data_IF_379761546182
#
_entry.id   IF_379761546182
#
_cell.length_a   1.000
_cell.length_b   1.000
_cell.length_c   1.000
_cell.angle_alpha   90.00
_cell.angle_beta   90.00
_cell.angle_gamma   90.00
#
_symmetry.space_group_name_H-M   'P 1'
#
loop_
_entity.id
_entity.type
_entity.pdbx_description
1 polymer ?
#
# COMPACT_ATOMS: atom_id res chain seq x y z
N UNK A 1 5.77 31.43 16.00
CA UNK A 1 5.96 31.36 14.61
C UNK A 1 5.76 29.49 14.30
N UNK A 2 6.14 29.00 15.41
CA UNK A 2 6.41 27.50 15.13
C UNK A 2 5.13 26.77 15.08
N UNK A 3 4.05 27.77 15.95
CA UNK A 3 2.46 26.46 15.82
C UNK A 3 1.61 27.28 14.62
N UNK A 4 2.07 27.79 13.52
CA UNK A 4 1.86 28.17 12.86
C UNK A 4 2.88 27.35 12.09
N UNK A 5 3.46 26.88 11.66
CA UNK A 5 4.44 25.99 11.41
C UNK A 5 3.61 24.85 10.89
N UNK A 6 3.34 24.37 12.29
CA UNK A 6 2.88 22.68 12.47
C UNK A 6 1.57 22.92 11.93
N UNK A 7 0.56 23.77 12.36
CA UNK A 7 -0.66 23.73 11.53
C UNK A 7 -0.79 23.98 10.24
N UNK A 8 0.02 25.21 8.93
CA UNK A 8 0.32 24.82 7.83
C UNK A 8 0.65 23.48 7.17
N UNK A 9 1.75 22.54 7.82
CA UNK A 9 2.13 21.55 7.72
C UNK A 9 0.89 20.12 7.52
N UNK A 10 -0.04 20.50 8.99
CA UNK A 10 -0.29 19.50 9.23
C UNK A 10 -2.25 19.67 8.47
N UNK A 11 -2.16 20.91 7.57
CA UNK A 11 -3.22 21.23 6.31
C UNK A 11 -2.42 20.57 5.05
N UNK A 12 -1.40 21.31 4.83
CA UNK A 12 -0.91 20.29 3.89
C UNK A 12 -0.76 18.81 3.73
N UNK A 13 -0.40 17.96 4.47
CA UNK A 13 -0.74 16.89 4.66
C UNK A 13 -1.69 16.10 4.74
N UNK A 14 -3.23 16.75 5.50
CA UNK A 14 -4.06 16.22 5.01
C UNK A 14 -4.95 16.40 4.03
N UNK A 15 -4.69 17.65 2.94
CA UNK A 15 -5.43 17.89 1.70
C UNK A 15 -4.59 17.07 0.99
N UNK A 16 -3.25 16.51 1.04
CA UNK A 16 -2.42 15.61 0.14
C UNK A 16 -2.81 14.14 0.43
N UNK A 17 -3.18 13.75 1.83
CA UNK A 17 -3.67 12.73 1.67
C UNK A 17 -5.22 12.13 1.14
N UNK A 18 -5.96 13.36 0.62
CA UNK A 18 -7.78 13.26 0.09
C UNK A 18 -7.53 12.76 -1.56
N UNK A 19 -6.32 12.53 -1.79
CA UNK A 19 -6.24 12.28 -3.40
C UNK A 19 -7.49 11.85 -3.90
N UNK A 20 -8.19 12.07 -4.46
CA UNK A 20 -9.26 11.30 -5.23
C UNK A 20 -10.96 12.78 -4.54
N UNK A 21 -10.47 13.14 -3.52
CA UNK A 21 -12.32 13.83 -3.37
C UNK A 21 -11.71 15.76 -3.58
N UNK A 22 -10.50 16.21 -3.63
CA UNK A 22 -10.24 17.52 -3.94
C UNK A 22 -10.00 17.54 -5.57
N UNK A 23 -9.13 16.88 -5.99
CA UNK A 23 -8.22 16.54 -7.25
C UNK A 23 -9.03 15.21 -7.90
N UNK A 24 -9.33 15.50 -8.86
CA UNK A 24 -9.25 14.61 -9.38
C UNK A 24 -8.67 13.29 -9.82
N UNK A 25 -8.62 12.08 -9.35
CA UNK A 25 -7.56 11.09 -9.18
C UNK A 25 -7.43 10.26 -10.83
N UNK A 26 -8.44 10.19 -11.50
CA UNK A 26 -8.18 9.36 -12.89
C UNK A 26 -8.94 10.38 -13.82
N UNK A 27 -8.40 9.96 -15.47
CA UNK A 27 -8.26 10.65 -16.61
C UNK A 27 -10.02 11.08 -16.56
N UNK A 28 -10.19 12.22 -17.07
CA UNK A 28 -11.53 12.58 -17.74
C UNK A 28 -12.34 11.69 -18.85
N UNK A 29 -11.22 11.64 -19.63
CA UNK A 29 -11.63 10.48 -20.75
C UNK A 29 -11.83 9.48 -20.27
N UNK A 30 -13.33 8.74 -20.75
CA UNK A 30 -14.09 7.27 -19.78
C UNK A 30 -13.64 6.06 -20.14
N UNK A 31 -12.39 6.55 -21.70
CA UNK A 31 -11.53 4.80 -22.15
C UNK A 31 -10.31 4.65 -21.40
N UNK A 32 -9.55 6.35 -21.39
CA UNK A 32 -8.37 6.09 -20.42
C UNK A 32 -8.63 5.52 -18.78
N UNK A 33 -9.74 6.00 -18.16
CA UNK A 33 -10.25 6.12 -16.68
C UNK A 33 -10.58 4.41 -16.82
N UNK A 34 -11.18 3.90 -18.12
CA UNK A 34 -11.44 2.04 -17.85
C UNK A 34 -10.24 1.59 -17.26
N UNK A 35 -9.09 2.01 -18.26
CA UNK A 35 -7.82 1.17 -18.24
C UNK A 35 -7.18 1.44 -16.65
N UNK A 36 -7.09 2.30 -16.34
CA UNK A 36 -7.09 2.45 -14.97
C UNK A 36 -7.19 2.22 -13.78
N UNK A 37 -9.05 1.82 -13.79
CA UNK A 37 -9.31 1.38 -12.55
C UNK A 37 -9.08 0.16 -12.84
N UNK A 38 -9.27 -0.66 -14.19
CA UNK A 38 -8.99 -2.06 -14.14
C UNK A 38 -7.66 -2.24 -13.39
N UNK A 39 -6.46 -1.77 -14.32
CA UNK A 39 -4.87 -1.78 -13.72
C UNK A 39 -5.11 -1.45 -12.12
N UNK A 40 -5.60 -0.81 -11.43
CA UNK A 40 -5.73 -0.55 -9.97
C UNK A 40 -6.42 -1.65 -9.00
N UNK A 41 -7.65 -1.83 -9.92
CA UNK A 41 -7.69 -3.25 -8.99
C UNK A 41 -7.53 -4.33 -8.47
N UNK A 42 -6.30 -4.14 -10.09
CA UNK A 42 -5.41 -5.80 -10.16
C UNK A 42 -4.34 -5.49 -9.16
N UNK A 43 -3.75 -4.46 -8.81
CA UNK A 43 -2.65 -3.75 -8.06
C UNK A 43 -3.17 -4.34 -6.45
N UNK A 44 -4.79 -3.37 -6.58
CA UNK A 44 -5.25 -4.10 -4.58
C UNK A 44 -5.39 -5.21 -5.08
N UNK A 45 -5.68 -5.78 -5.29
CA UNK A 45 -5.90 -7.50 -5.74
C UNK A 45 -4.81 -8.14 -5.14
N UNK A 46 -3.74 -8.11 -5.68
CA UNK A 46 -2.29 -8.44 -5.65
C UNK A 46 -1.09 -7.90 -4.56
N UNK A 47 -1.65 -6.50 -3.55
CA UNK A 47 -0.75 -5.28 -2.82
C UNK A 47 -0.26 -6.87 -1.41
N UNK A 48 -1.54 -7.01 -1.46
CA UNK A 48 -1.34 -8.17 0.32
C UNK A 48 -0.35 -9.24 0.08
N UNK A 49 0.06 -9.99 -1.15
CA UNK A 49 1.08 -11.01 -1.55
C UNK A 49 2.29 -10.01 -1.51
N UNK A 50 2.19 -8.96 -2.64
CA UNK A 50 3.45 -8.17 -2.27
C UNK A 50 3.94 -7.34 -1.07
N UNK A 51 2.75 -7.19 0.33
CA UNK A 51 3.17 -6.85 1.40
C UNK A 51 4.33 -7.91 2.09
N UNK A 52 3.43 -9.14 1.98
CA UNK A 52 4.32 -10.12 2.74
C UNK A 52 5.71 -10.80 1.79
N UNK A 53 6.24 -10.09 0.68
CA UNK A 53 7.27 -10.45 -0.17
C UNK A 53 8.25 -9.26 0.47
N UNK A 54 7.48 -7.80 0.07
CA UNK A 54 8.82 -7.07 0.82
C UNK A 54 9.13 -6.97 2.06
N UNK A 55 8.33 -7.33 2.88
CA UNK A 55 8.90 -7.65 4.23
C UNK A 55 9.35 -9.20 4.60
N UNK A 56 9.78 -9.92 3.19
CA UNK A 56 10.45 -11.48 3.62
C UNK A 56 10.02 -12.17 4.19
N UNK A 57 8.77 -12.04 4.52
CA UNK A 57 7.51 -12.92 4.94
C UNK A 57 7.06 -14.39 4.65
N UNK A 58 7.16 -14.38 3.61
CA UNK A 58 6.67 -15.57 2.27
C UNK A 58 8.34 -16.36 2.08
N UNK A 59 9.69 -15.95 2.69
CA UNK A 59 10.52 -16.48 2.04
C UNK A 59 10.78 -18.11 3.29
N UNK A 60 11.46 -19.34 2.75
CA UNK A 60 11.13 -20.10 3.39
C UNK A 60 12.65 -20.26 4.23
N UNK A 61 12.50 -20.49 5.93
CA UNK A 61 13.61 -20.54 6.86
C UNK A 61 14.84 -20.81 6.73
N UNK A 62 15.82 -20.26 6.15
CA UNK A 62 17.25 -20.87 6.16
C UNK A 62 17.88 -21.94 7.04
N UNK A 63 17.21 -22.04 8.18
CA UNK A 63 18.00 -22.43 9.09
C UNK A 63 17.72 -23.98 9.18
N UNK A 64 17.90 -25.08 9.56
CA UNK A 64 18.47 -26.42 9.89
C UNK A 64 17.21 -26.93 9.90
N UNK A 65 16.72 -28.27 9.58
CA UNK A 65 14.93 -28.86 9.60
C UNK A 65 14.62 -29.49 11.12
N UNK A 66 15.47 -29.31 11.77
CA UNK A 66 15.45 -29.46 13.45
C UNK A 66 14.37 -28.20 13.92
N UNK A 67 13.27 -27.94 13.52
CA UNK A 67 12.22 -27.34 14.70
C UNK A 67 11.94 -28.31 15.70
N UNK A 68 12.72 -28.24 17.06
CA UNK A 68 12.42 -28.40 17.71
C UNK A 68 11.06 -28.39 18.47
N UNK A 69 10.13 -28.36 17.83
CA UNK A 69 8.70 -28.59 18.34
C UNK A 69 8.27 -29.52 18.59
N UNK A 70 8.05 -30.18 19.47
CA UNK A 70 7.66 -31.32 19.84
C UNK A 70 6.51 -32.08 19.59
N UNK A 71 6.01 -31.67 18.16
CA UNK A 71 5.27 -32.09 17.69
C UNK A 71 5.45 -33.33 16.70
N UNK A 72 5.60 -35.05 16.80
CA UNK A 72 5.74 -35.67 16.06
C UNK A 72 4.95 -35.82 14.82
N UNK A 73 5.70 -36.03 13.93
CA UNK A 73 5.20 -36.02 12.34
C UNK A 73 4.10 -37.71 12.34
#
# INVERSE_FOLDING_TARGET
MVRKLILGVFAVTALAANSGCLLNQYSSNPDERMQQLLYQSEDLRQIKNEWRRFWFNDQPSHLTPERIHGGII
#
